data_IF_250141826983
#
_entry.id   IF_250141826983
#
_cell.length_a   1.000
_cell.length_b   1.000
_cell.length_c   1.000
_cell.angle_alpha   90.00
_cell.angle_beta   90.00
_cell.angle_gamma   90.00
#
_symmetry.space_group_name_H-M   'P 1'
#
loop_
_entity.id
_entity.type
_entity.pdbx_description
1 polymer ?
#
# COMPACT_ATOMS: atom_id res chain seq x y z
N UNK A 1 -14.58 2.91 -10.27
CA UNK A 1 -14.02 4.14 -9.91
C UNK A 1 -13.04 4.86 -10.19
N UNK A 2 -11.72 3.88 -11.00
CA UNK A 2 -10.43 4.18 -11.53
C UNK A 2 -10.86 5.02 -13.04
N UNK A 3 -11.98 4.44 -13.56
CA UNK A 3 -12.58 5.08 -14.81
C UNK A 3 -13.21 6.38 -14.58
N UNK A 4 -13.79 6.85 -13.26
CA UNK A 4 -14.08 8.42 -13.22
C UNK A 4 -13.42 8.70 -13.10
N UNK A 5 -12.08 8.50 -12.15
CA UNK A 5 -10.69 9.60 -12.15
C UNK A 5 -10.27 9.79 -13.35
N UNK A 6 -10.16 8.95 -14.43
CA UNK A 6 -9.49 9.45 -15.69
C UNK A 6 -10.14 9.99 -16.07
N UNK A 7 -11.51 9.79 -15.97
CA UNK A 7 -12.44 11.24 -17.46
C UNK A 7 -12.64 12.15 -16.22
N UNK A 8 -12.77 12.48 -15.14
CA UNK A 8 -13.09 13.64 -14.39
C UNK A 8 -11.87 14.78 -14.21
N UNK A 9 -10.04 13.77 -14.34
CA UNK A 9 -8.87 14.09 -13.92
C UNK A 9 -8.06 14.70 -15.55
N UNK A 10 -8.05 13.85 -16.16
CA UNK A 10 -6.88 13.76 -17.29
C UNK A 10 -7.90 13.75 -18.91
N UNK A 11 -9.29 13.48 -18.78
CA UNK A 11 -9.79 14.04 -19.88
C UNK A 11 -10.15 15.42 -20.77
N UNK A 12 -10.62 15.99 -19.09
CA UNK A 12 -10.45 17.68 -19.42
C UNK A 12 -9.21 18.48 -19.99
N UNK A 13 -8.33 17.82 -19.50
CA UNK A 13 -6.70 18.48 -19.66
C UNK A 13 -6.32 18.09 -21.30
N UNK A 14 -6.73 16.92 -21.71
CA UNK A 14 -6.80 17.01 -23.34
C UNK A 14 -7.79 17.48 -23.89
N UNK A 15 -8.63 18.18 -23.67
CA UNK A 15 -9.29 18.86 -24.47
C UNK A 15 -9.20 20.20 -24.95
N UNK A 16 -8.56 20.91 -23.88
CA UNK A 16 -8.03 22.20 -23.58
C UNK A 16 -7.14 22.28 -24.81
N UNK A 17 -7.67 22.94 -26.39
CA UNK A 17 -6.71 23.63 -26.96
C UNK A 17 -6.01 24.83 -26.85
N UNK A 18 -5.06 24.93 -26.90
CA UNK A 18 -3.83 26.02 -26.67
C UNK A 18 -1.99 25.74 -26.79
N UNK A 19 -1.85 27.11 -27.08
CA UNK A 19 -0.60 26.85 -26.38
C UNK A 19 0.37 26.47 -25.05
N UNK A 20 -0.80 26.57 -23.83
CA UNK A 20 -0.48 26.54 -23.05
C UNK A 20 -0.58 24.80 -22.50
N UNK A 21 -1.00 23.81 -23.30
CA UNK A 21 -1.96 22.36 -23.34
C UNK A 21 -0.54 21.66 -22.65
N UNK A 22 0.74 22.02 -23.18
CA UNK A 22 1.30 20.85 -22.76
C UNK A 22 2.00 21.19 -21.37
N UNK A 23 1.67 22.15 -20.46
CA UNK A 23 2.04 22.59 -19.25
C UNK A 23 1.17 21.49 -18.46
N UNK A 24 -0.53 22.34 -19.00
CA UNK A 24 -1.55 21.69 -18.05
C UNK A 24 -2.11 20.27 -18.47
N UNK A 25 -1.41 19.46 -19.46
CA UNK A 25 -1.02 18.28 -19.50
C UNK A 25 -0.21 17.65 -18.54
N UNK A 26 1.01 17.97 -17.76
CA UNK A 26 1.55 17.89 -17.40
C UNK A 26 1.75 18.04 -15.60
N UNK A 27 0.82 19.06 -15.33
CA UNK A 27 0.06 19.45 -14.24
C UNK A 27 -1.15 18.55 -13.76
N UNK A 28 -1.50 18.18 -15.17
CA UNK A 28 -3.12 17.31 -14.58
C UNK A 28 -2.56 15.73 -14.86
N UNK A 29 -1.26 15.27 -15.16
CA UNK A 29 -1.01 13.96 -15.14
C UNK A 29 -0.31 13.86 -13.57
N UNK A 30 0.41 14.86 -13.01
CA UNK A 30 0.85 14.76 -12.03
C UNK A 30 -0.62 14.68 -10.56
N UNK A 31 -1.32 15.29 -10.73
CA UNK A 31 -2.25 15.43 -10.09
C UNK A 31 -3.35 14.09 -10.30
N UNK A 32 -3.65 13.60 -11.59
CA UNK A 32 -4.25 11.74 -11.34
C UNK A 32 -3.27 10.68 -10.88
N UNK A 33 -1.89 11.05 -11.12
CA UNK A 33 -1.08 9.89 -10.62
C UNK A 33 -0.73 9.98 -8.80
N UNK A 34 -1.04 10.91 -8.49
CA UNK A 34 -0.82 11.27 -6.77
C UNK A 34 -2.40 10.68 -6.15
N UNK A 35 -3.36 11.43 -7.02
CA UNK A 35 -4.59 10.55 -6.59
C UNK A 35 -5.08 9.09 -6.57
N UNK A 36 -4.70 8.62 -8.03
CA UNK A 36 -4.73 7.04 -8.15
C UNK A 36 -3.93 6.44 -6.83
N UNK A 37 -2.58 6.95 -6.60
CA UNK A 37 -1.61 5.85 -5.52
C UNK A 37 -2.34 6.66 -4.54
N UNK A 38 -2.74 7.29 -3.80
CA UNK A 38 -3.50 7.84 -2.42
C UNK A 38 -4.95 6.59 -2.35
N UNK A 39 -5.99 6.92 -3.44
CA UNK A 39 -7.22 6.74 -3.29
C UNK A 39 -7.07 4.84 -3.40
N UNK A 40 -6.54 4.28 -4.88
CA UNK A 40 -7.12 3.07 -5.21
C UNK A 40 -5.77 2.48 -4.30
N UNK A 41 -4.61 2.81 -4.30
CA UNK A 41 -3.70 1.76 -3.65
C UNK A 41 -4.04 1.81 -2.20
N UNK A 42 -3.94 2.95 -1.69
CA UNK A 42 -4.31 3.56 0.04
C UNK A 42 -5.51 3.29 0.34
N UNK A 43 -6.66 3.55 -0.15
CA UNK A 43 -7.85 3.25 0.23
C UNK A 43 -8.95 1.70 -0.07
N UNK A 44 -8.45 1.69 -1.29
CA UNK A 44 -9.13 0.73 -1.75
C UNK A 44 -8.31 -0.71 -1.72
N UNK A 45 -7.08 -0.46 -2.29
CA UNK A 45 -5.99 -1.81 -1.49
C UNK A 45 -5.86 -2.51 -0.44
N UNK A 46 -5.81 -1.49 0.75
CA UNK A 46 -5.16 -1.80 2.22
C UNK A 46 -6.93 -2.63 2.50
N UNK A 47 -7.51 -2.15 2.15
CA UNK A 47 -8.91 -2.49 2.71
C UNK A 47 -9.20 -4.06 2.01
N UNK A 48 -8.69 -4.06 0.92
CA UNK A 48 -8.57 -5.90 0.20
C UNK A 48 -7.62 -6.43 0.46
N UNK A 49 -6.56 -5.91 1.27
CA UNK A 49 -5.49 -6.19 1.66
C UNK A 49 -5.77 -7.17 2.90
N UNK A 50 -6.63 -6.03 3.68
CA UNK A 50 -7.12 -6.78 5.24
C UNK A 50 -8.33 -7.57 5.00
N UNK A 51 -9.00 -7.50 4.36
CA UNK A 51 -9.66 -9.06 3.90
C UNK A 51 -9.23 -10.12 3.06
N UNK A 52 -7.95 -10.44 2.67
CA UNK A 52 -7.10 -10.98 2.07
C UNK A 52 -6.73 -11.56 3.77
N UNK A 53 -5.82 -10.99 4.55
CA UNK A 53 -4.98 -11.63 5.52
C UNK A 53 -6.01 -11.77 6.59
N UNK A 54 -7.30 -11.50 6.65
CA UNK A 54 -8.43 -12.16 7.26
C UNK A 54 -8.74 -13.12 7.07
N UNK A 55 -8.96 -13.65 5.60
CA UNK A 55 -9.26 -14.73 5.44
C UNK A 55 -7.74 -15.68 5.47
N UNK A 56 -6.79 -15.35 5.02
CA UNK A 56 -5.23 -16.11 5.72
C UNK A 56 -5.67 -16.77 6.98
N UNK A 57 -5.73 -15.47 8.12
CA UNK A 57 -5.57 -16.20 9.57
C UNK A 57 -6.72 -17.36 9.79
N UNK A 58 -7.62 -16.56 9.55
CA UNK A 58 -9.40 -17.16 9.86
C UNK A 58 -9.03 -18.39 9.54
N UNK A 59 -9.26 -18.99 7.95
CA UNK A 59 -9.55 -19.83 7.05
C UNK A 59 -8.61 -20.74 7.32
N UNK A 60 -6.68 -20.43 7.01
CA UNK A 60 -6.14 -20.76 6.41
C UNK A 60 -5.40 -21.37 8.04
N UNK A 61 -4.92 -20.41 9.33
CA UNK A 61 -3.94 -20.52 10.31
C UNK A 61 -5.21 -21.39 11.07
N UNK A 62 -6.75 -20.89 11.36
CA UNK A 62 -7.62 -21.69 12.09
C UNK A 62 -7.32 -23.81 11.81
N UNK A 63 -6.90 -23.96 10.84
CA UNK A 63 -7.15 -25.30 10.17
C UNK A 63 -5.81 -25.97 10.13
N UNK A 64 -4.46 -25.27 10.42
CA UNK A 64 -3.52 -26.02 10.09
C UNK A 64 -2.39 -25.44 10.83
N UNK A 65 -2.73 -24.38 11.57
CA UNK A 65 -1.62 -23.83 12.82
C UNK A 65 -2.04 -23.98 13.80
N UNK A 66 -1.61 -24.96 15.00
CA UNK A 66 -2.15 -25.56 16.55
C UNK A 66 -1.60 -24.44 17.54
N UNK A 67 -1.32 -23.70 17.00
CA UNK A 67 -0.22 -22.41 17.64
C UNK A 67 0.70 -22.66 18.70
N UNK A 68 0.99 -24.29 18.81
CA UNK A 68 2.25 -24.72 19.86
C UNK A 68 3.19 -24.48 19.40
N UNK A 69 4.01 -23.80 19.50
CA UNK A 69 5.12 -23.26 19.18
C UNK A 69 5.93 -22.28 20.39
N UNK A 70 7.13 -22.75 20.84
CA UNK A 70 8.41 -21.84 21.49
C UNK A 70 8.86 -20.85 20.23
N UNK A 71 8.94 -19.82 20.33
CA UNK A 71 9.45 -18.76 19.36
C UNK A 71 11.13 -19.35 19.44
N UNK A 72 11.96 -19.99 18.54
CA UNK A 72 13.15 -20.19 19.00
C UNK A 72 14.21 -19.45 18.96
N UNK A 73 14.62 -18.78 20.43
CA UNK A 73 15.37 -17.47 20.15
C UNK A 73 16.69 -18.21 20.31
N UNK A 74 17.48 -18.01 18.73
CA UNK A 74 19.07 -18.60 19.14
C UNK A 74 19.97 -17.99 19.82
N UNK A 75 20.71 -18.30 21.33
CA UNK A 75 21.78 -17.68 22.28
C UNK A 75 22.65 -16.86 20.24
N UNK A 76 22.57 -15.91 20.65
CA UNK A 76 23.32 -14.78 19.91
C UNK A 76 24.22 -14.00 20.86
N UNK A 77 25.66 -13.87 20.88
CA UNK A 77 26.75 -13.04 21.32
C UNK A 77 26.28 -11.70 21.36
N UNK A 78 25.68 -11.20 20.54
CA UNK A 78 24.94 -9.77 20.21
C UNK A 78 24.25 -9.22 20.81
N UNK A 79 23.47 -10.42 21.02
CA UNK A 79 21.63 -10.05 22.05
C UNK A 79 22.26 -9.62 23.39
N UNK A 80 23.58 -10.82 24.00
CA UNK A 80 23.89 -10.59 25.23
C UNK A 80 24.92 -9.46 25.64
N UNK A 81 25.52 -8.84 24.47
CA UNK A 81 26.32 -7.58 24.66
C UNK A 81 25.65 -6.34 24.23
N UNK A 82 24.71 -6.60 23.68
CA UNK A 82 23.69 -5.16 24.06
C UNK A 82 22.65 -5.15 25.15
N UNK A 83 22.22 -5.99 25.43
CA UNK A 83 21.61 -6.37 27.38
C UNK A 83 22.51 -5.95 28.42
N UNK A 84 24.32 -6.50 28.08
CA UNK A 84 24.83 -6.04 29.24
C UNK A 84 25.45 -4.47 29.54
N UNK A 85 24.92 -3.53 27.72
CA UNK A 85 25.97 -2.00 27.82
C UNK A 85 24.42 -1.46 28.09
N UNK A 86 23.37 -1.88 28.09
CA UNK A 86 21.89 -0.82 28.61
C UNK A 86 22.07 -0.75 29.69
N UNK A 87 22.70 -1.84 30.60
CA UNK A 87 22.17 -1.73 32.65
C UNK A 87 23.58 -1.38 32.92
#
# INVERSE_FOLDING_TARGET
>A
LSEVLWTMTFLPTLKMSGRLQPVAVMCGFAVWFVLTFSILIGMEGLSAFLHALRLHWVEFNNKFYDGTGTKFEPFSFKTVLEEAEEH
#
